data_IF_770865438173
#
_entry.id   IF_770865438173
#
_cell.length_a   1.000
_cell.length_b   1.000
_cell.length_c   1.000
_cell.angle_alpha   90.00
_cell.angle_beta   90.00
_cell.angle_gamma   90.00
#
_symmetry.space_group_name_H-M   'P 1'
#
loop_
_entity.id
_entity.type
_entity.pdbx_description
1 polymer ?
#
# COMPACT_ATOMS: atom_id res chain seq x y z
N UNK A 1 -3.39 -27.31 -17.14
CA UNK A 1 -2.65 -26.02 -17.27
C UNK A 1 -4.09 -24.79 -17.74
N UNK A 2 -5.00 -24.93 -17.86
CA UNK A 2 -5.67 -23.82 -18.60
C UNK A 2 -6.59 -23.73 -17.18
N UNK A 3 -6.89 -24.65 -16.10
CA UNK A 3 -8.24 -25.13 -14.90
C UNK A 3 -7.05 -24.18 -13.33
N UNK A 4 -6.08 -24.33 -13.84
CA UNK A 4 -5.02 -24.12 -12.81
C UNK A 4 -4.47 -22.65 -12.38
N UNK A 5 -4.37 -21.96 -14.18
CA UNK A 5 -3.97 -20.71 -14.10
C UNK A 5 -5.46 -19.72 -13.58
N UNK A 6 -6.87 -20.36 -13.96
CA UNK A 6 -7.61 -19.60 -14.02
C UNK A 6 -7.74 -19.63 -12.54
N UNK A 7 -7.80 -20.44 -11.46
CA UNK A 7 -8.14 -20.56 -10.02
C UNK A 7 -6.61 -19.66 -9.57
N UNK A 8 -5.82 -19.16 -9.94
CA UNK A 8 -4.77 -18.34 -9.77
C UNK A 8 -4.71 -17.12 -9.72
N UNK A 9 -5.66 -16.31 -11.16
CA UNK A 9 -5.86 -15.28 -11.01
C UNK A 9 -7.01 -15.12 -10.75
N UNK A 10 -7.43 -14.88 -8.85
CA UNK A 10 -8.56 -14.43 -8.39
C UNK A 10 -8.73 -13.13 -8.46
N UNK A 11 -9.93 -12.26 -8.74
CA UNK A 11 -10.22 -10.91 -9.11
C UNK A 11 -9.03 -10.39 -8.09
N UNK A 12 -9.27 -10.74 -6.76
CA UNK A 12 -8.63 -9.85 -5.66
C UNK A 12 -7.21 -10.11 -5.74
N UNK A 13 -6.34 -11.53 -6.60
CA UNK A 13 -5.00 -10.98 -6.78
C UNK A 13 -4.83 -10.10 -8.07
N UNK A 14 -6.06 -10.25 -8.65
CA UNK A 14 -5.66 -9.15 -9.66
C UNK A 14 -5.50 -7.76 -9.79
N UNK A 15 -6.39 -7.54 -8.54
CA UNK A 15 -6.64 -6.28 -7.77
C UNK A 15 -5.24 -5.94 -7.00
N UNK A 16 -4.87 -6.89 -6.74
CA UNK A 16 -3.42 -6.63 -5.69
C UNK A 16 -2.14 -6.58 -6.19
N UNK A 17 -1.74 -7.25 -7.67
CA UNK A 17 -1.16 -7.32 -8.50
C UNK A 17 -1.23 -5.52 -9.19
N UNK A 18 -2.27 -5.47 -9.21
CA UNK A 18 -2.16 -3.99 -10.08
C UNK A 18 -1.59 -2.54 -8.75
N UNK A 19 -2.41 -2.89 -7.87
CA UNK A 19 -1.75 -2.09 -6.66
C UNK A 19 -0.15 -2.15 -6.82
N UNK A 20 0.06 -3.67 -6.47
CA UNK A 20 1.75 -3.61 -6.61
C UNK A 20 2.50 -3.04 -8.07
N UNK A 21 1.70 -3.22 -9.06
CA UNK A 21 2.54 -2.40 -10.22
C UNK A 21 2.09 -0.97 -10.31
N UNK A 22 1.17 -0.32 -9.11
CA UNK A 22 0.96 1.03 -9.22
C UNK A 22 2.10 1.30 -8.20
N UNK A 23 2.20 0.71 -7.34
CA UNK A 23 3.56 1.11 -5.95
C UNK A 23 4.32 1.56 -6.94
N UNK A 24 5.00 0.31 -7.13
CA UNK A 24 6.31 0.38 -8.44
C UNK A 24 6.33 1.37 -9.08
N UNK A 25 5.36 1.59 -10.16
CA UNK A 25 5.50 2.81 -11.19
C UNK A 25 5.50 4.51 -10.26
N UNK A 26 4.93 4.82 -9.01
CA UNK A 26 4.83 5.73 -8.47
C UNK A 26 6.50 5.97 -7.78
N UNK A 27 6.90 4.84 -7.37
CA UNK A 27 8.51 5.05 -6.72
C UNK A 27 9.22 5.05 -8.09
N UNK A 28 9.27 4.76 -9.06
CA UNK A 28 9.76 4.72 -10.12
C UNK A 28 9.70 6.37 -10.38
N UNK A 29 8.88 7.08 -11.20
CA UNK A 29 8.19 8.01 -11.24
C UNK A 29 8.84 8.97 -10.51
N UNK A 30 8.72 9.02 -8.82
CA UNK A 30 9.34 10.02 -7.98
C UNK A 30 10.76 9.74 -7.38
N UNK A 31 10.94 9.07 -7.96
CA UNK A 31 12.01 7.94 -7.15
C UNK A 31 13.39 8.39 -8.07
N UNK A 32 12.74 8.31 -8.96
CA UNK A 32 14.04 8.71 -10.20
C UNK A 32 13.70 9.63 -11.33
N UNK A 33 12.44 10.03 -11.48
CA UNK A 33 12.03 10.91 -12.43
C UNK A 33 11.87 12.28 -11.56
N UNK A 34 12.04 12.31 -10.85
CA UNK A 34 11.99 13.80 -9.79
C UNK A 34 12.94 14.41 -9.61
N UNK A 35 13.06 15.68 -9.45
CA UNK A 35 14.50 16.33 -8.30
C UNK A 35 13.85 15.78 -7.24
N UNK A 36 13.24 15.35 -6.48
CA UNK A 36 12.30 14.70 -4.97
C UNK A 36 13.39 13.47 -4.97
N UNK A 37 13.89 13.06 -5.70
CA UNK A 37 14.68 12.21 -5.73
C UNK A 37 15.86 12.23 -5.40
N UNK A 38 16.53 13.42 -5.41
CA UNK A 38 17.69 13.70 -4.83
C UNK A 38 17.55 15.12 -3.94
N UNK A 39 16.26 15.13 -3.18
CA UNK A 39 16.72 15.93 -2.22
C UNK A 39 17.54 15.57 -0.44
N UNK A 40 18.58 15.85 -0.24
CA UNK A 40 18.81 15.55 0.62
C UNK A 40 17.93 15.22 2.10
N UNK A 41 17.30 15.16 2.20
CA UNK A 41 15.68 15.39 3.17
C UNK A 41 15.28 13.74 2.58
N UNK A 42 15.38 12.47 3.70
CA UNK A 42 13.98 11.57 3.66
C UNK A 42 12.97 11.56 4.00
N UNK A 43 12.65 12.45 4.80
CA UNK A 43 11.61 12.99 4.95
C UNK A 43 10.34 13.02 4.01
N UNK A 44 11.03 13.96 3.06
CA UNK A 44 10.26 15.04 1.94
C UNK A 44 10.02 13.73 0.93
N UNK A 45 10.91 12.97 0.78
CA UNK A 45 10.94 11.97 -0.10
C UNK A 45 9.80 11.28 0.45
N UNK A 46 9.91 10.59 1.70
CA UNK A 46 8.88 9.63 2.08
C UNK A 46 7.22 10.33 1.50
N UNK A 47 7.30 11.54 2.18
CA UNK A 47 5.83 12.42 2.27
C UNK A 47 5.42 12.79 0.78
N UNK A 48 6.09 12.85 -0.54
CA UNK A 48 5.60 13.31 -1.51
C UNK A 48 5.23 11.83 -2.25
N UNK A 49 6.01 10.43 -1.75
CA UNK A 49 5.94 9.38 -2.19
C UNK A 49 4.88 9.06 -1.74
N UNK A 50 4.26 9.18 -0.28
CA UNK A 50 3.12 8.35 0.33
C UNK A 50 2.09 9.06 0.00
N UNK A 51 1.95 10.64 0.06
CA UNK A 51 0.66 11.10 -1.12
C UNK A 51 0.47 10.97 -2.27
N UNK A 52 1.44 10.82 -3.17
CA UNK A 52 1.71 10.61 -4.76
C UNK A 52 1.05 9.13 -4.66
N UNK A 53 1.57 8.14 -4.20
CA UNK A 53 0.93 6.70 -4.03
C UNK A 53 -1.09 6.52 -3.50
N UNK A 54 -1.18 7.55 -2.15
CA UNK A 54 -2.45 7.73 -2.13
C UNK A 54 -3.10 8.96 -3.25
N UNK A 55 -2.67 9.43 -3.95
CA UNK A 55 -4.04 9.95 -5.08
C UNK A 55 -3.98 9.42 -5.93
N UNK A 56 -2.67 8.41 -6.64
CA UNK A 56 -3.16 7.62 -7.46
C UNK A 56 -4.07 6.45 -7.36
N UNK A 57 -3.96 6.22 -5.96
CA UNK A 57 -4.88 4.72 -5.38
C UNK A 57 -6.12 5.64 -5.99
N UNK A 58 -6.32 6.59 -5.62
CA UNK A 58 -7.56 7.33 -4.79
C UNK A 58 -8.40 7.59 -6.46
N UNK A 59 -7.61 8.33 -7.57
CA UNK A 59 -8.03 8.68 -8.83
C UNK A 59 -8.19 7.48 -9.77
N UNK A 60 -6.94 6.36 -9.48
CA UNK A 60 -6.49 5.17 -10.69
C UNK A 60 -7.03 4.27 -10.38
N UNK A 61 -6.27 3.67 -9.13
CA UNK A 61 -6.81 2.31 -8.29
C UNK A 61 -8.09 2.03 -8.04
N UNK A 62 -8.78 2.67 -6.83
CA UNK A 62 -9.60 2.63 -6.65
C UNK A 62 -11.07 2.62 -7.94
N UNK A 63 -11.39 3.64 -8.60
CA UNK A 63 -12.01 3.07 -9.77
C UNK A 63 -12.15 2.45 -10.37
N UNK A 64 -10.90 1.91 -11.15
CA UNK A 64 -10.19 0.32 -11.86
C UNK A 64 -10.68 -0.39 -11.06
N UNK A 65 -10.31 -0.71 -9.94
CA UNK A 65 -10.68 -1.80 -9.22
C UNK A 65 -11.90 -2.42 -8.30
N UNK A 66 -12.33 -1.36 -8.31
CA UNK A 66 -14.07 -1.51 -8.25
C UNK A 66 -14.92 -1.10 -9.26
N UNK A 67 -14.87 -1.03 -10.43
CA UNK A 67 -15.34 -0.85 -11.55
C UNK A 67 -15.45 -2.19 -12.36
N UNK A 68 -14.18 -3.26 -12.58
CA UNK A 68 -13.27 -3.82 -13.12
C UNK A 68 -13.30 -5.11 -12.27
N UNK A 69 -13.51 -5.16 -11.23
CA UNK A 69 -12.96 -6.56 -10.41
C UNK A 69 -13.96 -6.64 -9.69
N UNK A 70 -14.48 -7.91 -9.41
CA UNK A 70 -15.48 -8.36 -8.23
C UNK A 70 -14.66 -8.32 -6.92
N UNK A 71 -14.36 -7.58 -6.52
CA UNK A 71 -13.85 -7.60 -4.75
C UNK A 71 -14.26 -8.42 -4.11
N UNK A 72 -14.14 -9.08 -3.36
CA UNK A 72 -14.76 -10.23 -2.30
C UNK A 72 -14.06 -10.21 -0.84
N UNK A 73 -14.54 -9.63 -0.05
CA UNK A 73 -14.17 -9.71 1.13
C UNK A 73 -15.01 -10.50 2.09
N UNK A 74 -14.07 -11.30 3.12
CA UNK A 74 -15.20 -12.38 3.81
C UNK A 74 -16.67 -12.91 3.22
N UNK A 75 -16.80 -13.22 2.23
CA UNK A 75 -18.01 -13.35 1.06
C UNK A 75 -18.54 -12.61 0.75
N UNK A 76 -18.37 -11.15 1.18
CA UNK A 76 -19.41 -9.77 0.80
C UNK A 76 -18.63 -8.98 -0.64
N UNK A 77 -19.60 -8.82 -1.50
CA UNK A 77 -19.15 -8.21 -2.66
C UNK A 77 -19.02 -6.75 -2.18
N UNK A 78 -17.67 -5.79 -2.05
CA UNK A 78 -17.51 -4.94 -1.70
C UNK A 78 -17.62 -3.10 -2.19
N UNK A 79 -18.14 -3.80 -3.97
CA UNK A 79 -18.38 -2.72 -4.56
C UNK A 79 -19.55 -1.92 -5.04
N UNK A 80 -20.66 -2.51 -4.15
CA UNK A 80 -21.93 -1.74 -4.15
C UNK A 80 -22.05 -0.51 -3.04
N UNK A 81 -20.89 -0.84 -2.27
CA UNK A 81 -21.02 0.25 -1.12
C UNK A 81 -19.86 1.83 -1.40
N UNK A 82 -19.53 1.32 -2.79
CA UNK A 82 -18.23 2.35 -3.07
C UNK A 82 -19.34 3.56 -3.69
N UNK A 83 -20.58 3.44 -4.35
CA UNK A 83 -20.91 4.22 -5.36
C UNK A 83 -22.09 5.27 -4.83
N UNK A 84 -22.63 4.85 -3.57
CA UNK A 84 -23.33 5.69 -2.82
C UNK A 84 -23.00 5.81 -1.72
N UNK A 85 -21.73 6.64 -1.69
CA UNK A 85 -21.34 7.26 -0.30
C UNK A 85 -21.45 8.81 -0.26
N UNK A 86 -21.99 9.31 0.50
CA UNK A 86 -21.84 11.13 0.79
C UNK A 86 -21.02 11.62 0.56
N UNK A 87 -20.70 12.91 0.22
CA UNK A 87 -19.44 13.51 -0.09
C UNK A 87 -18.52 13.66 0.64
N UNK A 88 -18.95 13.72 1.83
CA UNK A 88 -18.61 13.95 3.30
C UNK A 88 -17.34 12.53 3.88
N UNK A 89 -18.08 11.39 3.79
CA UNK A 89 -17.70 10.15 4.03
C UNK A 89 -16.65 9.60 2.56
N UNK A 90 -16.58 10.04 1.46
CA UNK A 90 -15.55 10.09 0.38
C UNK A 90 -14.62 10.62 0.69
N UNK A 91 -14.79 11.83 1.27
CA UNK A 91 -13.71 12.23 1.79
C UNK A 91 -12.36 11.73 3.02
N UNK A 92 -13.68 11.29 4.01
CA UNK A 92 -13.26 11.29 4.96
C UNK A 92 -12.15 9.67 4.50
N UNK A 93 -13.10 9.01 3.75
CA UNK A 93 -12.20 7.52 2.89
C UNK A 93 -10.78 7.91 2.11
N UNK A 94 -10.83 9.36 1.44
CA UNK A 94 -9.73 9.53 0.48
C UNK A 94 -8.67 10.08 1.63
N UNK A 95 -8.82 10.85 2.53
CA UNK A 95 -8.04 11.09 3.66
C UNK A 95 -7.38 9.75 4.22
N UNK A 96 -8.16 8.67 4.85
CA UNK A 96 -7.62 7.46 5.18
C UNK A 96 -6.96 6.72 4.47
N UNK A 97 -7.09 6.73 2.83
CA UNK A 97 -6.74 6.41 1.86
C UNK A 97 -5.09 6.71 1.75
N UNK A 98 -5.12 8.24 2.07
CA UNK A 98 -3.97 8.64 2.31
C UNK A 98 -2.57 8.57 3.09
N UNK A 99 -3.38 8.58 4.32
CA UNK A 99 -2.63 8.32 5.76
C UNK A 99 -1.88 6.57 5.97
N UNK A 100 -3.24 6.05 4.92
CA UNK A 100 -2.66 4.98 5.18
C UNK A 100 -1.36 4.39 4.30
N UNK A 101 -1.10 5.34 2.91
CA UNK A 101 -0.12 5.04 2.06
C UNK A 101 0.87 5.51 2.41
N UNK A 102 1.20 6.87 3.26
CA UNK A 102 1.83 7.15 4.01
C UNK A 102 2.67 6.35 4.88
N UNK A 103 1.65 5.88 6.01
CA UNK A 103 1.99 5.19 6.74
C UNK A 103 3.32 3.76 6.03
N UNK A 104 2.83 3.35 5.14
CA UNK A 104 2.92 2.34 4.72
C UNK A 104 4.27 2.52 3.33
N UNK A 105 4.62 3.47 3.26
CA UNK A 105 5.81 4.04 2.90
C UNK A 105 6.96 4.09 3.98
N UNK A 106 6.61 4.89 5.61
CA UNK A 106 7.70 4.97 5.87
C UNK A 106 7.90 2.94 6.78
N UNK A 107 6.65 2.21 6.82
CA UNK A 107 6.99 0.79 7.07
C UNK A 107 8.25 0.57 6.72
N UNK A 108 7.85 0.81 4.69
CA UNK A 108 9.46 0.07 3.82
C UNK A 108 10.69 0.92 3.81
N UNK A 109 10.52 2.17 4.26
CA UNK A 109 11.74 2.94 4.66
C UNK A 109 12.26 2.05 5.36
N UNK A 110 11.28 2.16 6.63
CA UNK A 110 12.37 1.93 8.33
C UNK A 110 12.82 0.14 7.50
N UNK A 111 11.78 -0.58 6.94
CA UNK A 111 12.63 -1.99 6.72
C UNK A 111 13.60 -2.05 6.08
N UNK A 112 13.72 -1.15 4.77
CA UNK A 112 15.07 -0.97 3.90
C UNK A 112 16.46 -0.33 5.04
N UNK A 113 16.33 0.77 6.00
CA UNK A 113 16.87 0.82 6.80
C UNK A 113 17.44 -0.37 7.73
N UNK A 114 16.60 -1.02 8.45
CA UNK A 114 17.16 -1.62 9.19
C UNK A 114 17.45 -3.02 8.61
N UNK A 115 17.46 -3.83 7.49
CA UNK A 115 17.69 -4.26 6.34
C UNK A 115 19.08 -4.01 6.31
N UNK A 116 19.36 -3.14 5.33
CA UNK A 116 21.02 -2.21 5.18
C UNK A 116 22.38 -2.38 6.70
N UNK A 117 21.23 -1.67 8.01
CA UNK A 117 22.24 -1.71 9.20
C UNK A 117 22.27 -3.20 9.71
N UNK A 118 22.04 -4.34 9.55
CA UNK A 118 21.68 -5.50 9.69
C UNK A 118 22.91 -6.26 9.18
N UNK A 119 22.77 -5.71 7.61
CA UNK A 119 23.58 -6.55 6.83
C UNK A 119 25.11 -5.90 6.97
N UNK A 120 24.93 -5.19 7.07
CA UNK A 120 26.70 -3.90 7.36
C UNK A 120 26.88 -4.34 8.92
N UNK A 121 26.09 -4.57 9.71
CA UNK A 121 26.75 -5.84 10.99
C UNK A 121 27.52 -6.79 10.58
N UNK A 122 26.58 -7.88 9.61
CA UNK A 122 27.11 -9.09 9.53
C UNK A 122 27.97 -9.04 8.65
N UNK A 123 28.25 -8.17 8.36
CA UNK A 123 29.43 -8.13 6.82
C UNK A 123 30.67 -7.27 7.33
N UNK A 124 30.57 -6.41 8.35
CA UNK A 124 31.79 -5.32 9.00
C UNK A 124 31.26 -4.55 7.91
N UNK A 125 30.64 -3.66 7.50
CA UNK A 125 30.74 -2.91 6.28
C UNK A 125 30.50 -1.39 7.34
N UNK A 126 30.88 -0.51 6.84
CA UNK A 126 30.50 1.10 7.39
C UNK A 126 28.96 1.08 7.49
N UNK A 127 28.83 1.68 9.04
CA UNK A 127 27.56 2.00 9.07
C UNK A 127 26.12 2.69 8.01
N UNK A 128 27.25 3.57 7.00
CA UNK A 128 26.56 4.40 6.05
C UNK A 128 26.43 3.51 4.76
N UNK A 129 26.89 2.13 4.11
CA UNK A 129 26.77 1.21 3.46
C UNK A 129 25.36 1.26 3.36
N UNK A 130 24.80 1.82 2.44
CA UNK A 130 23.91 1.43 1.12
C UNK A 130 24.10 0.40 0.69
N UNK A 131 23.23 -1.22 1.59
CA UNK A 131 24.16 -2.18 0.29
C UNK A 131 23.25 -2.75 -0.58
N UNK A 132 21.99 -3.07 0.22
CA UNK A 132 20.26 -2.62 -0.74
C UNK A 132 19.69 -1.13 -0.92
N UNK A 133 19.91 -0.87 -1.82
CA UNK A 133 19.31 0.25 -2.35
C UNK A 133 17.98 -0.06 -2.89
N UNK A 134 17.34 1.11 -2.71
CA UNK A 134 15.45 1.07 -3.30
C UNK A 134 15.26 1.05 -4.64
N UNK A 135 15.05 -0.33 -4.82
CA UNK A 135 14.56 -0.15 -6.48
C UNK A 135 12.95 -0.68 -6.66
N UNK A 136 12.50 -0.55 -7.39
CA UNK A 136 11.04 0.02 -7.70
C UNK A 136 10.08 -1.11 -7.50
N UNK A 137 10.58 -2.41 -7.64
CA UNK A 137 10.13 -4.05 -7.25
C UNK A 137 10.25 -4.43 -6.21
N UNK A 138 11.53 -4.48 -5.49
CA UNK A 138 11.79 -4.83 -3.96
C UNK A 138 10.48 -3.79 -3.16
N UNK A 139 10.34 -2.21 -3.40
CA UNK A 139 9.42 -1.26 -2.85
C UNK A 139 8.20 -1.42 -2.99
N UNK A 140 7.50 -1.96 -4.36
CA UNK A 140 6.44 -2.48 -4.74
C UNK A 140 6.20 -3.60 -3.68
N UNK A 141 7.23 -4.93 -3.47
CA UNK A 141 6.13 -6.19 -2.76
C UNK A 141 6.33 -6.02 -1.49
N UNK A 142 7.16 -4.76 -0.54
CA UNK A 142 6.78 -4.36 0.07
C UNK A 142 6.08 -3.52 1.06
N UNK A 143 5.54 -2.95 -0.17
CA UNK A 143 4.31 -1.63 0.40
C UNK A 143 3.44 -2.45 -0.06
N UNK A 144 2.85 -3.71 -0.73
CA UNK A 144 1.90 -4.31 -1.19
C UNK A 144 1.71 -5.16 -0.02
N UNK A 145 2.85 -6.13 0.83
CA UNK A 145 3.01 -6.92 1.97
C UNK A 145 2.21 -5.60 3.16
N UNK A 146 2.64 -4.65 3.27
CA UNK A 146 2.54 -4.11 4.73
C UNK A 146 1.15 -3.09 4.45
N UNK A 147 0.87 -2.41 3.06
CA UNK A 147 -0.85 -2.33 3.04
C UNK A 147 -1.90 -3.26 3.19
N UNK A 148 -0.96 -4.91 2.83
CA UNK A 148 -2.53 -5.71 3.27
C UNK A 148 -2.33 -6.02 4.67
N UNK A 149 -1.35 -6.18 5.61
CA UNK A 149 -1.27 -6.36 6.78
C UNK A 149 -2.15 -5.04 7.21
N UNK A 150 -2.06 -3.70 7.39
CA UNK A 150 -2.76 -3.03 7.39
C UNK A 150 -3.92 -2.83 7.67
N UNK A 151 -4.31 -3.45 6.01
CA UNK A 151 -5.58 -3.53 5.65
C UNK A 151 -6.44 -4.12 6.43
N UNK A 152 -5.66 -5.28 6.79
CA UNK A 152 -6.56 -7.19 8.14
C UNK A 152 -6.28 -6.32 9.14
N UNK A 153 -5.71 -5.66 9.37
CA UNK A 153 -5.50 -5.16 11.29
C UNK A 153 -6.56 -4.25 11.46
N UNK A 154 -7.06 -2.91 10.31
CA UNK A 154 -8.33 -2.13 10.21
C UNK A 154 -9.22 -2.71 10.08
N UNK A 155 -9.13 -3.83 9.89
CA UNK A 155 -10.70 -4.62 9.70
C UNK A 155 -10.90 -5.56 11.15
N UNK A 156 -9.80 -6.29 11.51
CA UNK A 156 -10.01 -6.57 12.77
C UNK A 156 -10.12 -5.82 14.05
N UNK A 157 -9.81 -4.50 13.88
CA UNK A 157 -10.43 -3.55 15.10
C UNK A 157 -12.12 -3.11 14.89
N UNK A 158 -11.98 -2.79 13.79
CA UNK A 158 -13.38 -2.27 13.36
C UNK A 158 -14.47 -3.40 13.63
N UNK A 159 -14.26 -4.49 13.61
CA UNK A 159 -14.77 -5.94 13.76
C UNK A 159 -14.91 -5.99 15.35
N UNK A 160 -14.04 -6.09 15.99
CA UNK A 160 -13.78 -6.14 17.56
C UNK A 160 -14.89 -4.45 18.02
N UNK A 161 -14.64 -3.30 16.79
CA UNK A 161 -15.21 -2.26 17.61
C UNK A 161 -17.20 -2.28 18.22
N UNK A 162 -17.18 -2.94 16.43
CA UNK A 162 -18.67 -3.10 16.66
C UNK A 162 -19.23 -4.18 16.93
N UNK A 163 -18.67 -5.56 17.63
CA UNK A 163 -19.18 -6.55 18.41
C UNK A 163 -19.07 -5.62 19.87
N UNK A 164 -18.36 -4.99 20.23
CA UNK A 164 -18.19 -4.13 21.55
C UNK A 164 -19.60 -3.47 22.03
N UNK A 165 -19.62 -2.57 20.73
CA UNK A 165 -21.17 -1.79 20.92
C UNK A 165 -22.42 -2.20 20.84
N UNK A 166 -21.95 -3.67 20.30
CA UNK A 166 -23.36 -4.56 20.60
C UNK A 166 -23.80 -5.08 21.39
N UNK A 167 -22.42 -5.21 22.26
CA UNK A 167 -22.90 -6.03 23.98
C UNK A 167 -23.07 -4.19 24.91
N UNK A 168 -23.02 -3.22 24.43
CA UNK A 168 -22.87 -2.36 25.29
C UNK A 168 -24.56 -1.61 25.46
N UNK A 169 -25.03 -2.35 24.16
CA UNK A 169 -27.08 -1.84 24.07
C UNK A 169 -27.59 -3.64 24.03
#
# INVERSE_FOLDING_TARGET
MKKFLKNWFTDNRKAGLMRWWLAGMCYFMIGFGTQVGGYSSPIDFIFFLGVGIGLVTIVVYNPIAYNVFRLTRNGEILNHTYRNISGAKKAARNLVEIAASMITVILVYLTYQNLNLLLNQMLELPVETVLIPGEPFGFATLYLLFYTVLSELAAKLRDRKEKRGKRVK
#
